data_IF_598209626607
#
_entry.id   IF_598209626607
#
_cell.length_a   1.000
_cell.length_b   1.000
_cell.length_c   1.000
_cell.angle_alpha   90.00
_cell.angle_beta   90.00
_cell.angle_gamma   90.00
#
_symmetry.space_group_name_H-M   'P 1'
#
loop_
_entity.id
_entity.type
_entity.pdbx_description
1 polymer ?
#
# COMPACT_ATOMS: atom_id res chain seq x y z
N UNK A 1 -9.94 -7.01 2.79
CA UNK A 1 -8.58 -6.60 3.34
C UNK A 1 -7.59 -7.86 3.70
N UNK A 2 -6.29 -8.38 3.15
CA UNK A 2 -5.48 -9.00 3.40
C UNK A 2 -3.78 -8.65 4.83
N UNK A 3 -4.15 -9.26 5.39
CA UNK A 3 -2.92 -9.27 6.49
C UNK A 3 -1.51 -10.05 6.16
N UNK A 4 -0.08 -9.54 5.73
CA UNK A 4 1.03 -10.12 5.82
C UNK A 4 1.63 -9.99 7.03
N UNK A 5 1.51 -10.59 7.95
CA UNK A 5 2.26 -10.25 9.26
C UNK A 5 3.69 -10.63 9.28
N UNK A 6 5.05 -9.23 9.23
CA UNK A 6 6.13 -9.82 9.55
C UNK A 6 6.54 -8.35 10.39
N UNK A 7 7.88 -8.33 11.00
CA UNK A 7 8.43 -7.60 12.04
C UNK A 7 8.11 -6.07 11.15
N UNK A 8 8.19 -5.24 11.61
CA UNK A 8 8.45 -3.56 10.70
C UNK A 8 9.62 -3.10 9.87
N UNK A 9 10.73 -4.17 10.33
CA UNK A 9 12.05 -3.82 9.33
C UNK A 9 12.18 -4.39 8.05
N UNK A 10 11.01 -5.72 8.28
CA UNK A 10 10.75 -6.55 6.80
C UNK A 10 9.44 -6.21 6.27
N UNK A 11 9.03 -5.34 6.25
CA UNK A 11 7.20 -4.31 6.09
C UNK A 11 7.91 -3.96 4.97
N UNK A 12 8.93 -3.45 4.67
CA UNK A 12 8.84 -3.26 2.96
C UNK A 12 9.39 -4.18 1.80
N UNK A 13 10.27 -5.04 2.50
CA UNK A 13 10.46 -5.88 1.75
C UNK A 13 9.33 -7.25 1.24
N UNK A 14 8.58 -7.31 2.11
CA UNK A 14 7.20 -8.06 2.26
C UNK A 14 6.56 -7.03 1.46
N UNK A 15 6.68 -6.11 1.21
CA UNK A 15 5.17 -5.30 0.13
C UNK A 15 5.87 -5.15 -1.08
N UNK A 16 6.70 -5.12 -1.51
CA UNK A 16 7.66 -5.53 -2.72
C UNK A 16 7.46 -6.68 -3.00
N UNK A 17 7.89 -8.11 -2.70
CA UNK A 17 6.86 -9.57 -2.36
C UNK A 17 5.83 -9.44 -2.95
N UNK A 18 4.72 -8.96 -1.65
CA UNK A 18 3.83 -8.53 -2.25
C UNK A 18 2.79 -7.48 -3.92
N UNK A 19 3.58 -6.87 -4.16
CA UNK A 19 3.28 -5.77 -5.62
C UNK A 19 3.96 -7.14 -6.54
N UNK A 20 5.11 -7.83 -6.73
CA UNK A 20 5.36 -8.59 -7.40
C UNK A 20 4.54 -9.88 -7.49
N UNK A 21 3.89 -10.39 -6.50
CA UNK A 21 2.59 -11.35 -6.88
C UNK A 21 1.67 -10.96 -7.69
N UNK A 22 0.94 -9.51 -7.40
CA UNK A 22 0.13 -8.90 -7.86
C UNK A 22 0.18 -8.55 -9.18
N UNK A 23 1.13 -8.16 -9.71
CA UNK A 23 2.04 -8.46 -11.44
C UNK A 23 1.94 -9.55 -11.93
N UNK A 24 2.06 -10.57 -11.52
CA UNK A 24 2.59 -11.87 -11.80
C UNK A 24 1.12 -12.60 -11.97
N UNK A 25 0.14 -12.29 -11.00
CA UNK A 25 -1.09 -12.51 -11.66
C UNK A 25 -2.07 -11.93 -12.43
N UNK A 26 -1.65 -10.80 -13.14
CA UNK A 26 -1.63 -10.30 -13.95
C UNK A 26 -2.63 -8.87 -13.73
N UNK A 27 -2.61 -8.57 -12.38
CA UNK A 27 -3.54 -7.37 -12.00
C UNK A 27 -2.10 -6.05 -13.27
N UNK A 28 -3.13 -4.80 -13.33
CA UNK A 28 -2.12 -4.16 -14.00
C UNK A 28 -1.46 -2.94 -13.16
N UNK A 29 -0.14 -2.44 -13.61
CA UNK A 29 0.87 -1.90 -12.33
C UNK A 29 -0.49 -0.59 -11.91
N UNK A 30 -0.92 0.13 -13.05
CA UNK A 30 -1.03 1.28 -12.89
C UNK A 30 -2.71 1.10 -11.79
N UNK A 31 -3.43 0.12 -11.78
CA UNK A 31 -4.05 -0.22 -10.60
C UNK A 31 -3.44 -0.50 -9.12
N UNK A 32 -1.98 -0.43 -8.97
CA UNK A 32 -1.66 -0.96 -7.49
C UNK A 32 -0.88 0.88 -6.75
N UNK A 33 -1.34 0.96 -5.79
CA UNK A 33 -0.83 1.89 -4.79
C UNK A 33 -0.16 1.14 -3.65
N UNK A 34 1.31 1.82 -3.65
CA UNK A 34 1.77 1.63 -2.38
C UNK A 34 1.86 2.47 -1.55
N UNK A 35 1.79 2.22 -0.13
CA UNK A 35 1.37 3.80 0.74
C UNK A 35 2.59 2.90 2.28
N UNK A 36 3.41 4.00 2.25
CA UNK A 36 4.54 3.51 3.54
C UNK A 36 4.23 4.34 4.88
N UNK A 37 4.01 3.86 5.66
CA UNK A 37 3.87 4.22 6.97
C UNK A 37 4.94 5.41 7.95
N UNK A 38 6.10 4.80 7.83
CA UNK A 38 7.14 5.50 8.10
C UNK A 38 8.08 6.46 7.31
N UNK A 39 9.19 5.27 7.08
CA UNK A 39 9.63 6.13 5.80
C UNK A 39 9.80 5.89 4.39
N UNK A 40 9.95 6.71 3.37
CA UNK A 40 9.57 7.02 2.10
C UNK A 40 10.24 5.87 1.18
N UNK A 41 9.37 4.88 0.30
CA UNK A 41 10.21 4.12 -0.53
C UNK A 41 11.31 4.31 -1.11
N UNK A 42 12.05 3.75 -0.97
CA UNK A 42 13.56 4.13 -1.74
C UNK A 42 13.35 4.42 -3.55
N UNK A 43 12.23 3.62 -3.61
CA UNK A 43 11.80 4.20 -5.08
C UNK A 43 11.57 5.20 -5.64
N UNK A 44 10.58 5.58 -4.73
CA UNK A 44 9.71 7.07 -4.00
C UNK A 44 11.05 8.25 -4.13
N UNK A 45 11.84 7.46 -3.34
CA UNK A 45 12.77 8.60 -3.34
C UNK A 45 13.99 8.96 -4.63
N UNK A 46 14.07 7.87 -5.60
CA UNK A 46 14.64 8.16 -6.78
C UNK A 46 14.00 8.61 -7.39
N UNK A 47 12.88 8.45 -7.93
CA UNK A 47 12.12 9.18 -9.09
C UNK A 47 11.56 10.76 -8.59
N UNK A 48 11.28 11.23 -7.57
CA UNK A 48 11.48 12.28 -6.69
C UNK A 48 12.77 12.89 -7.07
N UNK A 49 13.75 12.86 -7.03
CA UNK A 49 14.86 13.21 -7.34
C UNK A 49 14.92 13.57 -8.45
N UNK A 50 14.19 13.41 -9.62
CA UNK A 50 14.37 13.43 -10.62
C UNK A 50 13.26 14.87 -11.13
N UNK A 51 12.67 15.33 -10.19
CA UNK A 51 11.60 16.51 -9.84
C UNK A 51 10.52 16.39 -9.40
N UNK A 52 9.54 16.72 -8.52
CA UNK A 52 8.57 16.29 -7.88
C UNK A 52 7.23 16.44 -8.85
N UNK A 53 7.32 17.64 -9.88
CA UNK A 53 6.23 17.34 -10.66
C UNK A 53 6.01 16.40 -11.69
N UNK A 54 7.29 15.82 -12.58
CA UNK A 54 7.24 14.79 -13.28
C UNK A 54 6.85 13.60 -12.35
N UNK A 55 7.35 13.48 -10.90
CA UNK A 55 6.87 12.36 -10.50
C UNK A 55 5.76 12.19 -10.22
N UNK A 56 4.77 13.61 -9.81
CA UNK A 56 3.31 13.68 -9.60
C UNK A 56 2.41 13.45 -10.54
N UNK A 57 3.38 13.26 -11.68
CA UNK A 57 2.29 13.63 -12.97
C UNK A 57 2.40 12.09 -13.25
N UNK A 58 3.04 11.20 -13.07
CA UNK A 58 3.55 9.75 -13.14
C UNK A 58 1.56 9.24 -12.17
N UNK A 59 1.90 9.49 -11.18
CA UNK A 59 0.11 9.19 -10.23
C UNK A 59 -1.13 9.61 -11.21
N UNK A 60 -1.03 10.48 -12.49
CA UNK A 60 -2.46 10.71 -12.76
C UNK A 60 -2.67 10.05 -14.47
N UNK A 61 -0.96 9.56 -14.88
CA UNK A 61 -0.46 9.26 -16.32
C UNK A 61 -0.89 7.61 -15.58
N UNK A 62 -0.49 6.55 -14.06
CA UNK A 62 -1.26 5.48 -14.51
C UNK A 62 -1.03 4.34 -15.05
N UNK A 63 0.51 4.60 -15.53
CA UNK A 63 0.86 3.87 -16.16
C UNK A 63 2.00 2.87 -15.44
N UNK A 64 2.55 3.03 -14.14
CA UNK A 64 2.59 2.02 -13.35
C UNK A 64 2.33 1.79 -11.87
N UNK A 65 2.94 0.96 -11.13
CA UNK A 65 2.67 1.16 -9.56
C UNK A 65 3.49 2.19 -8.93
N UNK A 66 2.28 3.21 -8.25
CA UNK A 66 2.67 4.06 -7.90
C UNK A 66 3.35 4.42 -6.03
N UNK A 67 4.30 4.66 -5.70
CA UNK A 67 4.58 4.96 -4.85
C UNK A 67 4.33 6.17 -3.90
N UNK A 68 3.99 5.96 -2.58
CA UNK A 68 3.95 7.17 -1.69
C UNK A 68 3.64 6.74 -0.60
N UNK A 69 3.90 8.27 0.81
CA UNK A 69 3.76 7.38 2.14
C UNK A 69 2.32 7.81 2.35
N UNK A 70 1.72 8.00 3.57
CA UNK A 70 0.88 7.79 4.22
C UNK A 70 0.38 9.47 4.57
N UNK A 71 1.26 10.33 3.87
CA UNK A 71 0.72 11.91 4.26
C UNK A 71 0.75 12.60 2.83
N UNK A 72 0.61 11.75 1.98
CA UNK A 72 0.01 12.15 0.92
C UNK A 72 -1.11 12.62 0.80
N UNK A 73 -1.48 13.89 0.49
CA UNK A 73 -2.83 14.90 0.14
C UNK A 73 -3.22 15.00 -0.98
N UNK A 74 -3.15 14.43 -1.99
CA UNK A 74 -3.48 14.08 -3.41
C UNK A 74 -4.40 13.13 -3.28
N UNK A 75 -5.52 13.49 -4.27
CA UNK A 75 -6.75 12.11 -4.51
C UNK A 75 -5.40 10.82 -5.50
N UNK A 76 -5.14 9.48 -4.89
CA UNK A 76 -4.85 8.54 -5.22
C UNK A 76 -5.48 7.48 -4.96
N UNK A 77 -7.02 7.20 -5.68
CA UNK A 77 -7.39 5.81 -5.87
C UNK A 77 -7.19 5.18 -6.48
N UNK A 78 -6.79 3.61 -5.86
CA UNK A 78 -6.43 2.44 -6.95
C UNK A 78 -7.24 1.50 -6.56
N UNK A 79 -7.42 0.20 -7.08
CA UNK A 79 -8.07 -1.08 -6.91
C UNK A 79 -7.78 -1.55 -5.82
N UNK A 80 -6.13 -1.92 -5.81
CA UNK A 80 -5.15 -1.98 -5.35
C UNK A 80 -4.98 -1.41 -4.07
N UNK A 81 -4.27 -1.21 -3.00
CA UNK A 81 -3.38 -0.59 -1.93
C UNK A 81 -2.74 -2.03 -1.24
N UNK A 82 -1.43 -1.01 -1.51
CA UNK A 82 -0.58 -2.39 -0.49
C UNK A 82 0.27 -1.21 0.58
N UNK A 83 -0.14 -1.16 1.84
CA UNK A 83 -0.15 -0.43 3.07
C UNK A 83 1.98 -1.09 3.87
N UNK A 84 2.41 -0.15 3.94
CA UNK A 84 3.55 -1.01 4.67
C UNK A 84 3.63 -0.17 6.20
N UNK A 85 3.82 -1.08 6.90
CA UNK A 85 3.62 -0.80 8.54
C UNK A 85 4.84 -1.43 8.88
N UNK A 86 6.15 -0.16 8.57
CA UNK A 86 7.16 -0.29 8.88
C UNK A 86 7.49 0.32 10.18
N UNK A 87 6.53 0.82 11.29
CA UNK A 87 6.75 1.12 12.30
C UNK A 87 6.37 0.44 13.51
N UNK A 88 6.67 0.32 14.86
CA UNK A 88 6.20 -0.48 15.54
C UNK A 88 5.04 0.32 16.51
N UNK A 89 4.74 1.99 16.17
CA UNK A 89 4.30 2.48 16.95
C UNK A 89 2.97 2.27 16.47
N UNK A 90 1.83 1.85 17.28
CA UNK A 90 0.54 1.46 17.45
C UNK A 90 -0.52 2.74 16.70
N UNK A 91 -0.45 4.24 17.24
CA UNK A 91 -1.14 5.00 16.98
C UNK A 91 -0.82 5.33 15.04
N UNK A 92 0.17 5.63 15.10
CA UNK A 92 0.76 5.30 13.45
C UNK A 92 0.29 4.53 12.70
N UNK A 93 0.32 2.76 13.10
CA UNK A 93 -0.45 2.03 12.27
C UNK A 93 -2.11 2.04 12.10
N UNK A 94 -2.29 2.62 12.99
CA UNK A 94 -3.70 2.80 12.87
C UNK A 94 -3.91 3.75 12.27
N UNK A 95 -3.19 4.76 12.00
CA UNK A 95 -3.40 6.14 11.19
C UNK A 95 -3.70 5.99 9.82
N UNK A 96 -2.29 5.29 9.48
CA UNK A 96 -1.82 4.60 8.28
C UNK A 96 -3.07 3.58 8.02
N UNK A 97 -3.44 3.01 8.88
CA UNK A 97 -4.68 1.72 7.94
C UNK A 97 -5.91 2.63 7.35
N UNK A 98 -6.53 3.67 8.43
CA UNK A 98 -7.19 4.37 8.24
C UNK A 98 -7.21 5.39 6.94
N UNK A 99 -6.02 5.57 6.70
CA UNK A 99 -5.85 6.33 5.16
C UNK A 99 -5.30 5.80 4.51
N UNK A 100 -4.61 4.62 4.41
CA UNK A 100 -4.55 3.87 3.22
C UNK A 100 -6.14 2.90 2.92
N UNK A 101 -7.03 2.57 3.27
CA UNK A 101 -8.67 2.14 3.68
C UNK A 101 -9.17 3.11 2.39
N UNK A 102 -9.15 4.41 2.55
CA UNK A 102 -9.70 6.03 1.77
C UNK A 102 -9.45 5.84 0.35
N UNK A 103 -8.28 4.79 0.45
CA UNK A 103 -7.55 4.92 -0.70
C UNK A 103 -7.87 3.84 -1.72
N UNK A 104 -7.97 2.68 -0.90
CA UNK A 104 -8.42 1.16 -1.81
C UNK A 104 -9.94 1.03 -2.46
N UNK A 105 -9.92 0.53 -3.65
CA UNK A 105 -10.98 0.03 -4.37
C UNK A 105 -11.56 -1.33 -3.95
N UNK A 106 -10.56 -2.19 -4.35
CA UNK A 106 -11.15 -3.89 -4.24
C UNK A 106 -10.04 -4.28 -3.12
N UNK A 107 -8.83 -4.19 -2.59
CA UNK A 107 -8.27 -4.86 -2.44
C UNK A 107 -7.12 -3.93 -1.10
N UNK A 108 -6.90 -4.11 -0.08
CA UNK A 108 -5.83 -3.55 1.06
C UNK A 108 -5.28 -4.77 1.08
N UNK A 109 -3.91 -4.96 0.92
CA UNK A 109 -3.08 -5.39 1.31
C UNK A 109 -2.34 -4.89 2.61
N UNK A 110 -1.79 -5.54 3.82
CA UNK A 110 -1.28 -4.59 4.79
C UNK A 110 -0.17 -5.32 5.14
N UNK A 111 1.15 -4.98 4.97
CA UNK A 111 2.47 -5.91 5.36
C UNK A 111 3.04 -5.35 6.67
N UNK A 112 3.32 -6.08 7.70
CA UNK A 112 4.83 -5.57 8.72
C UNK A 112 3.55 -5.50 10.38
N UNK A 113 3.74 -4.64 11.22
CA UNK A 113 3.22 -4.74 12.30
C UNK A 113 1.91 -4.47 12.53
N UNK A 114 1.33 -5.94 12.22
CA UNK A 114 -0.56 -6.01 12.26
C UNK A 114 -1.04 -6.39 13.42
N UNK A 115 -0.25 -6.39 14.41
CA UNK A 115 -0.54 -7.04 15.81
C UNK A 115 -1.14 -6.02 16.72
N UNK A 116 -0.95 -5.04 16.12
CA UNK A 116 -1.45 -3.15 16.72
C UNK A 116 -2.86 -2.73 16.02
N UNK A 117 -3.04 -3.52 15.42
CA UNK A 117 -4.58 -3.18 14.49
C UNK A 117 -5.67 -3.73 15.34
N UNK A 118 -6.62 -3.02 15.43
CA UNK A 118 -8.30 -3.05 15.55
C UNK A 118 -8.55 -4.19 14.74
N UNK A 119 -9.13 -5.78 15.37
CA UNK A 119 -9.60 -6.54 15.00
C UNK A 119 -10.70 -6.42 14.10
N UNK A 120 -10.52 -7.05 12.88
CA UNK A 120 -11.52 -6.72 11.62
C UNK A 120 -11.68 -7.92 11.99
N UNK A 121 -13.38 -7.67 11.77
CA UNK A 121 -14.20 -8.80 11.42
C UNK A 121 -13.41 -9.71 10.65
N UNK A 122 -13.32 -10.76 10.62
CA UNK A 122 -13.54 -11.82 9.45
C UNK A 122 -14.74 -11.73 8.34
N UNK A 123 -14.64 -11.12 7.20
CA UNK A 123 -15.89 -11.70 6.55
C UNK A 123 -15.23 -13.11 6.01
N UNK A 124 -15.88 -13.91 6.73
CA UNK A 124 -15.66 -15.65 6.09
C UNK A 124 -16.57 -15.15 4.46
N UNK A 125 -16.11 -16.18 3.93
CA UNK A 125 -16.66 -16.15 2.47
C UNK A 125 -17.75 -15.91 1.65
N UNK A 126 -17.47 -14.83 0.94
CA UNK A 126 -18.58 -14.61 -0.21
C UNK A 126 -18.50 -15.59 -0.87
N UNK A 127 -18.86 -16.50 -1.23
CA UNK A 127 -18.93 -17.49 -2.67
C UNK A 127 -19.13 -16.75 -4.16
N UNK A 128 -18.24 -16.70 -5.29
CA UNK A 128 -18.28 -16.24 -6.24
C UNK A 128 -19.46 -16.86 -7.04
N UNK A 129 -20.56 -16.17 -7.57
CA UNK A 129 -21.71 -17.38 -8.22
C UNK A 129 -21.54 -17.56 -9.34
N UNK A 130 -21.78 -18.79 -9.84
CA UNK A 130 -21.23 -19.22 -10.81
C UNK A 130 -21.92 -18.36 -12.30
#
# INVERSE_FOLDING_TARGET
MQLVPVAPEAALERADEAVDLLLESGRNPGDILVLTADQPHPWQQHELSFGADRYWAQLAEGADVFYADVALTRPARREVVVLVLDTADAGRCVLALEKARTHAGSLLVVCGATAQLPEVPATEGQAVPA
#
